data_IF_710309390438
#
_entry.id   IF_710309390438
#
_cell.length_a   1.000
_cell.length_b   1.000
_cell.length_c   1.000
_cell.angle_alpha   90.00
_cell.angle_beta   90.00
_cell.angle_gamma   90.00
#
_symmetry.space_group_name_H-M   'P 1'
#
loop_
_entity.id
_entity.type
_entity.pdbx_description
1 polymer ?
#
# COMPACT_ATOMS: atom_id res chain seq x y z
N UNK A 1 49.85 -6.50 -29.80
CA UNK A 1 48.84 -5.53 -29.70
C UNK A 1 47.49 -5.32 -30.09
N UNK A 2 47.19 -6.52 -31.06
CA UNK A 2 45.98 -6.93 -31.39
C UNK A 2 45.23 -7.69 -30.41
N UNK A 3 45.48 -8.54 -29.74
CA UNK A 3 44.82 -9.37 -28.85
C UNK A 3 44.20 -8.74 -27.45
N UNK A 4 45.40 -7.45 -27.19
CA UNK A 4 44.41 -6.68 -25.93
C UNK A 4 43.31 -5.89 -26.45
N UNK A 5 43.34 -5.74 -27.59
CA UNK A 5 42.06 -4.53 -27.89
C UNK A 5 40.67 -5.44 -28.22
N UNK A 6 40.74 -7.07 -28.34
CA UNK A 6 39.30 -7.96 -27.84
C UNK A 6 39.20 -8.69 -26.97
N UNK A 7 40.14 -8.84 -26.55
CA UNK A 7 39.77 -8.75 -24.76
C UNK A 7 39.16 -7.60 -24.23
N UNK A 8 39.78 -6.60 -23.96
CA UNK A 8 39.07 -5.19 -23.90
C UNK A 8 37.53 -4.84 -24.39
N UNK A 9 37.26 -5.34 -25.77
CA UNK A 9 36.07 -5.07 -26.05
C UNK A 9 35.05 -6.39 -25.64
N UNK A 10 35.39 -7.42 -25.34
CA UNK A 10 34.69 -8.89 -24.68
C UNK A 10 34.16 -8.48 -23.43
N UNK A 11 34.87 -7.46 -22.60
CA UNK A 11 34.95 -7.05 -21.07
C UNK A 11 33.99 -6.16 -21.20
N UNK A 12 34.22 -4.87 -21.75
CA UNK A 12 33.10 -4.10 -22.25
C UNK A 12 31.46 -4.16 -22.39
N UNK A 13 31.50 -5.55 -23.88
CA UNK A 13 30.67 -6.26 -24.04
C UNK A 13 29.79 -7.05 -22.89
N UNK A 14 30.63 -7.71 -21.75
CA UNK A 14 30.24 -8.65 -21.00
C UNK A 14 29.39 -7.63 -19.78
N UNK A 15 30.53 -5.96 -19.45
CA UNK A 15 29.99 -5.31 -18.70
C UNK A 15 28.37 -4.50 -18.50
N UNK A 16 28.23 -4.32 -20.04
CA UNK A 16 27.17 -3.79 -20.63
C UNK A 16 26.16 -4.75 -20.25
N UNK A 17 25.62 -5.95 -20.60
CA UNK A 17 25.39 -7.10 -20.45
C UNK A 17 24.77 -7.45 -18.88
N UNK A 18 25.82 -7.59 -18.18
CA UNK A 18 25.44 -7.61 -16.51
C UNK A 18 25.00 -6.05 -16.17
N UNK A 19 24.87 -4.83 -16.83
CA UNK A 19 24.32 -3.61 -16.27
C UNK A 19 22.66 -3.92 -16.51
N UNK A 20 22.57 -4.58 -18.29
CA UNK A 20 21.02 -4.71 -18.31
C UNK A 20 20.62 -5.89 -17.54
N UNK A 21 21.34 -6.86 -16.69
CA UNK A 21 20.94 -7.73 -16.15
C UNK A 21 20.75 -7.35 -14.89
N UNK A 22 21.22 -5.88 -14.71
CA UNK A 22 20.61 -5.18 -13.28
C UNK A 22 19.64 -4.04 -13.38
N UNK A 23 18.57 -4.70 -14.29
CA UNK A 23 17.00 -4.17 -14.44
C UNK A 23 17.13 -4.58 -13.10
N UNK A 24 16.29 -3.46 -11.94
CA UNK A 24 15.96 -3.90 -10.57
C UNK A 24 14.22 -4.49 -10.49
N UNK A 25 14.52 -6.06 -10.62
CA UNK A 25 13.16 -7.05 -10.81
C UNK A 25 12.43 -6.27 -9.51
N UNK A 26 11.29 -5.54 -9.62
CA UNK A 26 10.63 -4.38 -8.48
C UNK A 26 9.36 -5.66 -8.04
N UNK A 27 9.79 -6.91 -7.68
CA UNK A 27 9.03 -7.88 -7.52
C UNK A 27 8.72 -7.63 -5.78
N UNK A 28 7.13 -8.98 -5.41
CA UNK A 28 6.98 -8.37 -4.24
C UNK A 28 8.36 -8.88 -2.90
N UNK A 29 9.37 -9.94 -3.33
CA UNK A 29 10.08 -10.20 -2.63
C UNK A 29 11.18 -8.53 -2.16
N UNK A 30 11.43 -7.49 -3.57
CA UNK A 30 12.03 -6.86 -3.49
C UNK A 30 11.67 -5.45 -2.38
N UNK A 31 10.13 -5.28 -2.34
CA UNK A 31 9.50 -4.33 -1.26
C UNK A 31 9.84 -5.10 -0.08
N UNK A 32 9.49 -6.38 0.44
CA UNK A 32 9.66 -6.87 1.20
C UNK A 32 11.56 -6.96 1.83
N UNK A 33 12.12 -6.86 1.06
CA UNK A 33 13.28 -6.82 1.44
C UNK A 33 13.67 -5.69 1.78
N UNK A 34 13.03 -4.19 1.17
CA UNK A 34 13.20 -2.96 1.49
C UNK A 34 12.16 -2.74 2.60
N UNK A 35 11.33 -3.05 3.52
CA UNK A 35 10.85 -2.79 4.36
C UNK A 35 11.33 -3.74 5.73
N UNK A 36 12.04 -4.13 5.84
CA UNK A 36 13.26 -5.05 6.66
C UNK A 36 14.98 -4.01 6.64
N UNK A 37 15.00 -3.79 5.51
CA UNK A 37 16.83 -3.30 5.33
C UNK A 37 16.54 -1.60 5.47
N UNK A 38 16.04 -0.80 5.04
CA UNK A 38 15.74 0.70 4.63
C UNK A 38 14.95 1.40 5.35
N UNK A 39 14.61 1.93 6.91
CA UNK A 39 13.32 2.76 6.99
C UNK A 39 13.54 4.15 6.29
N UNK A 40 14.50 5.11 5.58
CA UNK A 40 14.28 5.54 3.99
C UNK A 40 13.35 5.53 3.17
N UNK A 41 12.12 6.09 3.12
CA UNK A 41 10.83 5.63 2.45
C UNK A 41 11.47 5.61 0.71
N UNK A 42 10.50 5.23 -0.11
CA UNK A 42 10.54 5.23 -1.20
C UNK A 42 11.01 6.31 -2.64
N UNK A 43 12.28 5.66 -3.13
CA UNK A 43 12.88 6.57 -4.15
C UNK A 43 11.05 7.41 -5.18
N UNK A 44 11.23 7.89 -6.10
CA UNK A 44 10.20 8.32 -7.45
C UNK A 44 10.21 7.08 -7.97
N UNK A 45 10.68 6.57 -8.34
CA UNK A 45 11.03 5.33 -9.61
C UNK A 45 10.27 4.27 -8.64
N UNK A 46 10.91 3.67 -7.39
CA UNK A 46 10.47 2.78 -6.38
C UNK A 46 8.45 2.78 -5.82
N UNK A 47 8.14 4.19 -6.11
CA UNK A 47 6.85 4.82 -6.12
C UNK A 47 6.04 4.41 -7.05
N UNK A 48 6.54 4.61 -8.19
CA UNK A 48 5.49 4.46 -9.30
C UNK A 48 5.57 2.91 -9.60
N UNK A 49 6.75 1.84 -9.20
CA UNK A 49 6.89 0.92 -9.81
C UNK A 49 6.02 -0.21 -8.77
N UNK A 50 5.96 0.30 -7.18
CA UNK A 50 4.59 0.25 -6.10
C UNK A 50 3.74 0.05 -6.76
N UNK A 51 3.33 1.52 -6.67
CA UNK A 51 1.69 1.82 -7.63
C UNK A 51 1.23 0.88 -8.53
N UNK A 52 2.21 0.85 -9.58
CA UNK A 52 2.38 -0.67 -10.70
C UNK A 52 1.73 -1.64 -10.47
N UNK A 53 2.78 -2.09 -9.68
CA UNK A 53 2.37 -3.64 -8.77
C UNK A 53 1.00 -3.85 -8.27
N UNK A 54 0.41 -3.21 -7.45
CA UNK A 54 -1.03 -2.83 -6.80
C UNK A 54 -1.74 -2.61 -7.78
N UNK A 55 -1.88 -2.01 -9.21
CA UNK A 55 -2.70 -1.83 -9.53
C UNK A 55 -2.78 -3.07 -10.74
N UNK A 56 -1.93 -4.01 -11.08
CA UNK A 56 -1.76 -5.13 -11.68
C UNK A 56 -2.46 -6.64 -10.72
N UNK A 57 -2.36 -5.98 -9.39
CA UNK A 57 -2.58 -7.36 -8.66
C UNK A 57 -4.02 -6.34 -8.06
N UNK A 58 -4.85 -5.55 -8.55
CA UNK A 58 -6.30 -4.77 -8.31
C UNK A 58 -6.72 -5.57 -9.81
N UNK A 59 -6.27 -5.82 -10.89
CA UNK A 59 -6.75 -6.09 -12.42
C UNK A 59 -6.62 -7.48 -11.96
N UNK A 60 -5.54 -8.82 -11.34
CA UNK A 60 -5.92 -10.05 -11.07
C UNK A 60 -7.46 -10.11 -10.17
N UNK A 61 -7.55 -9.12 -9.57
CA UNK A 61 -8.91 -9.06 -8.39
C UNK A 61 -10.02 -9.21 -8.96
N UNK A 62 -10.18 -8.08 -10.66
CA UNK A 62 -10.95 -7.80 -10.97
C UNK A 62 -11.44 -9.26 -12.03
N UNK A 63 -10.46 -10.07 -12.79
CA UNK A 63 -10.40 -11.09 -13.26
C UNK A 63 -11.16 -11.97 -12.56
N UNK A 64 -10.16 -12.34 -11.53
CA UNK A 64 -10.94 -13.54 -10.32
C UNK A 64 -12.53 -13.16 -9.81
N UNK A 65 -13.15 -11.86 -9.36
CA UNK A 65 -14.22 -11.76 -9.45
C UNK A 65 -15.20 -11.79 -10.66
N UNK A 66 -14.46 -11.55 -11.59
CA UNK A 66 -15.15 -11.74 -12.85
C UNK A 66 -15.92 -12.57 -13.07
N UNK A 67 -14.71 -14.16 -13.05
CA UNK A 67 -15.23 -15.51 -13.09
C UNK A 67 -15.91 -16.34 -11.99
N UNK A 68 -15.74 -15.61 -10.82
CA UNK A 68 -16.66 -16.20 -9.42
C UNK A 68 -18.23 -15.43 -9.58
N UNK A 69 -18.32 -14.36 -10.37
CA UNK A 69 -19.61 -14.10 -10.48
C UNK A 69 -20.75 -14.25 -11.62
N UNK A 70 -19.36 -14.27 -12.73
CA UNK A 70 -20.07 -15.17 -13.82
C UNK A 70 -20.80 -17.07 -13.54
N UNK A 71 -19.84 -17.44 -12.99
CA UNK A 71 -19.76 -18.56 -12.71
C UNK A 71 -20.87 -19.61 -11.70
N UNK A 72 -20.94 -18.22 -10.58
CA UNK A 72 -22.28 -18.23 -9.91
C UNK A 72 -23.36 -18.22 -10.66
N UNK A 73 -23.73 -16.98 -11.26
CA UNK A 73 -24.67 -16.86 -12.27
C UNK A 73 -25.12 -17.59 -13.38
N UNK A 74 -24.19 -18.57 -13.51
CA UNK A 74 -24.92 -19.65 -14.73
C UNK A 74 -24.84 -20.77 -13.71
N UNK A 75 -24.90 -21.31 -12.36
CA UNK A 75 -25.06 -22.45 -11.66
C UNK A 75 -23.74 -23.12 -11.88
N UNK A 76 -23.02 -22.60 -12.29
CA UNK A 76 -21.32 -23.93 -12.66
C UNK A 76 -21.22 -23.96 -10.87
N UNK A 77 -21.34 -22.96 -10.17
CA UNK A 77 -20.97 -23.11 -8.81
C UNK A 77 -22.19 -23.42 -8.03
N UNK A 78 -22.38 -24.37 -7.53
CA UNK A 78 -23.75 -25.09 -7.02
C UNK A 78 -23.52 -24.15 -5.44
N UNK A 79 -24.40 -23.29 -5.44
CA UNK A 79 -24.67 -22.70 -3.95
C UNK A 79 -26.14 -22.35 -3.65
N UNK A 80 -26.73 -22.26 -2.19
CA UNK A 80 -28.32 -22.95 -1.97
C UNK A 80 -28.20 -21.39 -2.51
N UNK A 81 -29.87 -21.12 -2.94
CA UNK A 81 -30.28 -19.93 -3.54
C UNK A 81 -30.17 -18.46 -2.65
N UNK A 82 -30.32 -19.14 -1.63
CA UNK A 82 -30.57 -17.84 -0.82
C UNK A 82 -29.36 -17.38 -0.24
N UNK A 83 -28.15 -17.98 -0.74
CA UNK A 83 -26.35 -18.13 -0.64
C UNK A 83 -25.93 -17.13 -1.41
N UNK A 84 -26.77 -17.82 -2.67
CA UNK A 84 -26.14 -16.98 -3.83
C UNK A 84 -26.19 -15.39 -3.85
N UNK A 85 -28.18 -15.05 -3.69
CA UNK A 85 -28.35 -13.20 -3.44
C UNK A 85 -27.12 -12.92 -2.31
N UNK A 86 -26.96 -13.53 -1.39
CA UNK A 86 -25.82 -13.34 -0.31
C UNK A 86 -24.05 -12.71 -1.20
N UNK A 87 -23.79 -14.04 -1.76
CA UNK A 87 -22.66 -14.16 -2.36
C UNK A 87 -22.41 -13.03 -3.74
N UNK A 88 -23.56 -12.87 -4.25
CA UNK A 88 -23.56 -11.50 -5.55
C UNK A 88 -23.35 -10.29 -5.00
N UNK A 89 -24.37 -10.01 -3.56
CA UNK A 89 -23.92 -8.43 -3.01
C UNK A 89 -23.00 -8.64 -2.51
N UNK A 90 -22.15 -8.98 -2.34
CA UNK A 90 -20.63 -9.27 -2.17
C UNK A 90 -19.70 -9.10 -2.50
N UNK A 91 -19.91 -9.77 -3.97
CA UNK A 91 -19.14 -9.57 -4.67
C UNK A 91 -19.38 -8.13 -5.96
N UNK A 92 -20.25 -7.21 -5.32
CA UNK A 92 -20.62 -6.71 -6.00
C UNK A 92 -20.03 -5.47 -5.38
N UNK A 93 -19.50 -5.22 -4.27
CA UNK A 93 -19.50 -4.49 -3.19
C UNK A 93 -17.86 -4.59 -3.07
N UNK A 94 -17.43 -5.62 -3.49
CA UNK A 94 -15.92 -5.58 -3.58
C UNK A 94 -15.69 -5.40 -4.91
N UNK A 95 -16.09 -5.33 -5.96
CA UNK A 95 -15.86 -4.40 -7.70
C UNK A 95 -16.07 -3.19 -6.98
N UNK A 96 -16.62 -2.21 -6.42
CA UNK A 96 -16.69 -1.10 -5.96
C UNK A 96 -15.34 -0.84 -5.22
N UNK A 97 -14.84 -1.95 -4.47
CA UNK A 97 -13.28 -1.56 -3.52
C UNK A 97 -12.24 -1.87 -5.07
N UNK A 98 -12.50 -2.85 -5.14
CA UNK A 98 -11.61 -2.62 -6.51
C UNK A 98 -11.14 -1.46 -7.73
N UNK A 99 -12.39 -1.04 -8.17
CA UNK A 99 -12.68 0.15 -8.83
C UNK A 99 -12.15 1.20 -8.29
N UNK A 100 -12.68 1.74 -7.09
CA UNK A 100 -12.19 2.77 -6.10
C UNK A 100 -10.74 2.73 -6.09
N UNK A 101 -9.74 1.48 -5.18
CA UNK A 101 -8.09 1.07 -5.04
C UNK A 101 -7.81 1.80 -6.96
N UNK A 102 -8.41 1.03 -7.92
CA UNK A 102 -7.45 2.00 -9.41
C UNK A 102 -7.27 3.27 -9.24
N UNK A 103 -8.78 4.17 -9.32
CA UNK A 103 -8.88 5.13 -9.16
C UNK A 103 -7.86 6.32 -7.86
N UNK A 104 -7.68 5.13 -6.99
CA UNK A 104 -6.29 5.82 -5.95
C UNK A 104 -5.58 5.70 -6.35
N UNK A 105 -4.98 4.88 -7.08
CA UNK A 105 -3.52 4.36 -7.72
C UNK A 105 -3.39 5.40 -8.91
N UNK A 106 -4.24 5.53 -9.90
CA UNK A 106 -3.83 6.60 -10.56
C UNK A 106 -3.64 7.63 -10.19
N UNK A 107 -4.44 8.39 -9.06
CA UNK A 107 -4.54 9.07 -8.57
C UNK A 107 -2.90 9.83 -7.79
N UNK A 108 -2.59 8.57 -6.99
CA UNK A 108 -1.54 8.95 -6.62
C UNK A 108 -0.13 8.39 -7.19
N UNK A 109 -0.61 8.27 -8.44
CA UNK A 109 0.94 8.26 -9.81
C UNK A 109 0.83 9.82 -10.07
N UNK A 110 -0.08 10.60 -10.35
CA UNK A 110 -0.10 12.31 -10.30
C UNK A 110 0.44 12.44 -9.16
N UNK A 111 -0.28 12.34 -8.24
CA UNK A 111 -0.46 12.99 -6.42
C UNK A 111 0.61 12.43 -5.43
N UNK A 112 1.70 11.53 -6.08
CA UNK A 112 2.75 10.72 -4.68
C UNK A 112 2.61 11.55 -3.40
N UNK A 113 2.61 12.49 -2.85
CA UNK A 113 2.09 12.92 -1.57
C UNK A 113 0.49 13.23 -0.97
N UNK A 114 -0.39 12.48 -1.68
CA UNK A 114 -2.06 12.81 -1.37
C UNK A 114 -2.35 11.81 -0.43
N UNK A 115 -2.08 12.13 0.64
CA UNK A 115 -2.17 10.91 2.07
C UNK A 115 -3.96 10.44 2.04
N UNK A 116 -4.79 11.53 1.81
CA UNK A 116 -6.33 10.80 1.66
C UNK A 116 -6.29 9.95 0.64
N UNK A 117 -5.73 9.70 -0.44
CA UNK A 117 -5.55 8.81 -1.50
C UNK A 117 -4.72 7.58 -1.16
N UNK A 118 -3.69 7.80 -0.61
CA UNK A 118 -3.25 6.71 0.13
C UNK A 118 -3.93 5.74 1.00
N UNK A 119 -4.65 6.51 2.26
CA UNK A 119 -5.29 5.95 3.23
C UNK A 119 -6.76 5.16 2.43
N UNK A 120 -7.02 5.79 1.47
CA UNK A 120 -8.29 5.11 0.40
C UNK A 120 -7.98 3.70 -0.09
N UNK A 121 -6.69 4.10 -0.93
CA UNK A 121 -5.77 2.49 -1.55
C UNK A 121 -5.64 1.73 -0.10
N UNK A 122 -5.01 2.05 1.02
CA UNK A 122 -4.71 0.88 2.09
C UNK A 122 -5.74 0.70 2.25
N UNK A 123 -7.33 1.28 2.18
CA UNK A 123 -8.35 0.55 2.88
C UNK A 123 -8.90 -0.59 1.77
N UNK A 124 -8.73 -0.10 0.68
CA UNK A 124 -9.47 -1.08 -0.29
C UNK A 124 -8.76 -2.39 -0.20
N UNK A 125 -7.36 -2.50 -0.47
CA UNK A 125 -6.51 -3.44 -0.54
C UNK A 125 -6.93 -4.53 1.17
N UNK A 126 -7.04 -3.53 2.21
CA UNK A 126 -7.57 -4.17 3.19
C UNK A 126 -8.76 -5.09 3.16
N UNK A 127 -9.62 -4.30 3.06
CA UNK A 127 -11.12 -4.84 2.70
C UNK A 127 -10.97 -5.87 1.62
N UNK A 128 -10.71 -5.50 0.76
CA UNK A 128 -10.27 -6.85 -0.53
C UNK A 128 -9.65 -8.08 -0.29
N UNK A 129 -8.72 -8.07 0.83
CA UNK A 129 -7.64 -9.30 1.39
C UNK A 129 -8.62 -9.74 2.16
N UNK A 130 -9.16 -9.29 3.27
CA UNK A 130 -10.22 -10.25 4.44
C UNK A 130 -11.35 -10.57 3.71
N UNK A 131 -12.09 -10.16 2.49
CA UNK A 131 -12.75 -10.38 1.69
C UNK A 131 -12.33 -11.93 0.82
N UNK A 132 -11.34 -11.73 0.45
CA UNK A 132 -10.76 -12.65 -0.52
C UNK A 132 -10.18 -13.69 0.27
N UNK A 133 -10.06 -13.28 1.39
CA UNK A 133 -9.77 -14.79 2.64
C UNK A 133 -10.97 -15.52 2.89
N UNK A 134 -11.86 -14.87 2.66
CA UNK A 134 -13.29 -15.30 3.19
C UNK A 134 -13.87 -16.24 2.07
N UNK A 135 -13.41 -16.19 1.02
CA UNK A 135 -13.74 -16.81 -0.22
C UNK A 135 -12.74 -18.16 -0.72
N UNK A 136 -11.73 -17.78 -0.21
CA UNK A 136 -10.67 -18.93 -0.19
C UNK A 136 -11.28 -19.99 0.95
N UNK A 137 -11.87 -19.78 2.16
CA UNK A 137 -13.01 -20.89 2.39
C UNK A 137 -13.65 -21.61 2.15
N UNK A 138 -14.28 -21.45 1.13
CA UNK A 138 -15.47 -21.94 0.25
C UNK A 138 -14.66 -22.14 -0.99
N UNK A 139 -14.74 -23.93 -1.19
CA UNK A 139 -14.14 -25.14 -1.82
C UNK A 139 -14.05 -23.99 -3.89
N UNK A 140 -15.12 -23.71 -3.99
CA UNK A 140 -16.12 -23.45 -5.17
C UNK A 140 -15.33 -22.50 -4.91
N UNK A 141 -15.33 -21.18 -4.61
CA UNK A 141 -14.51 -19.86 -4.48
C UNK A 141 -13.20 -20.09 -5.03
N UNK A 142 -12.34 -21.05 -3.67
CA UNK A 142 -10.85 -21.05 -3.96
C UNK A 142 -10.08 -21.22 -5.04
N UNK A 143 -10.69 -21.86 -6.05
CA UNK A 143 -10.19 -22.24 -7.28
C UNK A 143 -9.94 -20.94 -8.45
N UNK A 144 -10.62 -19.82 -7.78
CA UNK A 144 -10.41 -18.71 -8.37
C UNK A 144 -9.98 -17.39 -8.01
N UNK A 145 -9.79 -17.57 -6.47
CA UNK A 145 -9.20 -16.19 -5.68
C UNK A 145 -7.96 -17.08 -5.03
N UNK A 146 -7.37 -18.33 -5.04
CA UNK A 146 -6.33 -19.15 -4.88
C UNK A 146 -5.34 -17.84 -3.86
N UNK A 147 -4.37 -17.87 -4.28
CA UNK A 147 -2.86 -16.75 -3.73
C UNK A 147 -3.38 -15.75 -3.34
N UNK A 148 -4.65 -14.65 -4.22
CA UNK A 148 -4.73 -13.53 -4.50
C UNK A 148 -4.99 -12.74 -3.15
N UNK A 149 -5.57 -13.56 -2.35
CA UNK A 149 -5.74 -13.19 -0.56
C UNK A 149 -4.67 -12.22 0.13
N UNK A 150 -3.61 -13.62 0.36
CA UNK A 150 -2.14 -13.60 1.01
C UNK A 150 -1.59 -12.70 0.33
N UNK A 151 -1.84 -12.49 -1.46
CA UNK A 151 -1.02 -11.56 -2.22
C UNK A 151 -1.39 -9.63 -2.10
N UNK A 152 -2.62 -9.86 -1.40
CA UNK A 152 -3.30 -8.80 -1.05
C UNK A 152 -3.04 -8.46 -0.24
N UNK A 153 -2.85 -9.15 1.21
CA UNK A 153 -2.58 -8.31 2.52
C UNK A 153 -1.32 -8.49 2.90
N UNK A 154 -0.10 -8.89 1.56
CA UNK A 154 1.71 -8.90 1.71
C UNK A 154 1.70 -7.66 0.76
N UNK A 155 1.03 -7.27 0.07
CA UNK A 155 0.76 -6.15 -0.83
C UNK A 155 0.31 -4.74 0.18
N UNK A 156 -0.54 -5.02 0.70
CA UNK A 156 -1.56 -3.69 1.57
C UNK A 156 -0.06 -3.65 2.85
N UNK A 157 -0.07 -4.67 3.96
CA UNK A 157 0.03 -4.12 5.07
C UNK A 157 1.60 -4.05 5.07
N UNK A 158 2.82 -5.00 5.22
CA UNK A 158 3.88 -4.73 5.18
C UNK A 158 4.26 -3.75 3.97
N UNK A 159 3.94 -4.04 2.71
CA UNK A 159 4.55 -3.21 1.70
C UNK A 159 3.77 -1.89 1.63
N UNK A 160 2.48 -1.64 1.10
CA UNK A 160 2.53 -0.14 1.03
C UNK A 160 2.08 0.24 2.18
N UNK A 161 1.43 -0.23 3.18
CA UNK A 161 1.65 0.98 4.50
C UNK A 161 2.56 1.42 5.24
N UNK A 162 3.53 0.29 4.95
CA UNK A 162 4.97 0.83 6.09
C UNK A 162 6.00 1.68 5.03
N UNK A 163 5.72 1.26 3.63
CA UNK A 163 6.76 1.98 2.75
C UNK A 163 6.36 3.33 2.14
N UNK A 164 4.81 3.35 2.18
CA UNK A 164 4.32 4.58 1.36
C UNK A 164 3.19 5.64 2.55
N UNK A 165 2.47 4.25 2.95
CA UNK A 165 1.42 5.17 4.11
C UNK A 165 2.08 6.14 5.21
N UNK A 166 2.64 5.25 5.65
CA UNK A 166 3.30 5.63 7.13
C UNK A 166 4.09 7.02 6.95
N UNK A 167 5.13 6.60 5.71
CA UNK A 167 6.07 7.79 5.25
C UNK A 167 5.20 9.10 5.47
N UNK A 168 3.56 9.13 4.67
CA UNK A 168 3.29 10.35 4.08
C UNK A 168 2.47 10.83 5.56
N UNK A 169 2.21 10.02 6.45
CA UNK A 169 1.47 10.05 7.61
C UNK A 169 2.34 10.91 8.48
N UNK A 170 3.94 10.60 8.63
CA UNK A 170 5.07 11.35 9.26
C UNK A 170 4.97 12.78 8.59
N UNK A 171 5.60 12.71 7.16
CA UNK A 171 5.46 13.87 6.39
C UNK A 171 4.22 15.24 6.63
N UNK A 172 3.23 15.02 6.93
CA UNK A 172 2.16 15.56 7.69
C UNK A 172 1.69 15.78 8.51
N UNK A 173 2.18 15.25 9.59
CA UNK A 173 2.29 15.64 11.08
C UNK A 173 3.84 16.24 11.54
N UNK A 174 4.18 16.50 10.78
CA UNK A 174 5.57 17.65 10.76
C UNK A 174 5.57 18.82 10.03
N UNK A 175 4.61 18.64 9.44
CA UNK A 175 3.90 20.59 8.71
C UNK A 175 3.03 20.55 9.71
N UNK A 176 2.44 20.00 10.96
CA UNK A 176 1.73 21.29 11.71
C UNK A 176 3.21 22.15 12.92
N UNK A 177 3.46 22.92 12.31
CA UNK A 177 4.39 23.93 13.36
C UNK A 177 3.15 23.48 14.60
N UNK A 178 4.25 23.61 15.51
CA UNK A 178 3.93 23.31 17.28
C UNK A 178 3.34 24.13 17.77
N UNK A 179 2.12 24.26 18.48
CA UNK A 179 1.34 25.37 18.96
C UNK A 179 1.65 26.14 19.56
N UNK A 180 2.08 27.92 19.36
CA UNK A 180 2.45 29.38 19.74
C UNK A 180 2.21 29.21 21.20
N UNK A 181 3.27 28.66 21.47
CA UNK A 181 3.83 28.40 23.18
C UNK A 181 2.79 29.84 24.03
N UNK A 182 1.52 29.07 24.73
CA UNK A 182 0.85 29.68 25.24
C UNK A 182 1.83 30.61 26.27
N UNK A 183 1.67 32.05 26.36
CA UNK A 183 2.61 32.80 27.24
C UNK A 183 1.84 32.38 28.61
N UNK A 184 2.61 32.59 29.47
CA UNK A 184 2.70 31.57 30.58
C UNK A 184 1.87 33.44 31.28
N UNK A 185 0.91 33.65 31.80
CA UNK A 185 0.88 34.87 32.34
C UNK A 185 2.06 35.41 33.74
N UNK A 186 2.37 36.25 33.81
CA UNK A 186 3.16 36.94 34.42
C UNK A 186 2.75 36.65 36.11
N UNK A 187 3.69 36.07 37.24
CA UNK A 187 3.06 35.51 38.61
C UNK A 187 3.08 37.20 39.11
N UNK A 188 1.84 37.10 40.03
CA UNK A 188 0.96 38.35 40.39
C UNK A 188 2.28 38.83 41.85
N UNK A 189 2.45 39.63 41.88
CA UNK A 189 3.46 39.94 42.97
C UNK A 189 2.51 40.07 44.13
N UNK A 190 2.91 39.47 45.31
CA UNK A 190 2.99 39.30 46.55
C UNK A 190 3.21 40.99 47.23
N UNK A 191 1.80 40.91 47.46
CA UNK A 191 1.29 42.23 48.69
C UNK A 191 1.64 42.12 50.16
N UNK A 192 2.97 43.09 50.71
CA UNK A 192 3.19 42.78 52.24
C UNK A 192 2.48 42.72 53.16
N UNK A 193 2.83 41.96 54.16
CA UNK A 193 1.89 41.34 55.36
C UNK A 193 2.31 43.04 56.17
N UNK A 194 0.99 43.05 56.61
CA UNK A 194 1.11 44.25 57.94
C UNK A 194 2.07 43.88 59.51
N UNK A 195 2.58 44.18 59.36
CA UNK A 195 4.15 43.90 60.83
C UNK A 195 3.34 44.52 62.00
N UNK A 196 2.39 44.49 62.82
CA UNK A 196 1.57 44.48 63.81
C UNK A 196 3.03 45.02 64.87
N UNK A 197 3.14 46.43 65.41
CA UNK A 197 3.70 46.07 66.70
C UNK A 197 2.51 46.50 68.14
N UNK A 198 2.80 45.63 68.83
CA UNK A 198 2.44 45.92 70.24
C UNK A 198 3.74 45.81 70.78
N UNK A 199 3.86 46.29 72.42
CA UNK A 199 3.14 47.37 73.24
C UNK A 199 3.35 48.54 73.12
#
# INVERSE_FOLDING_TARGET
MRYHKIVGAGFVIFLVLISVAFAENYSLQYFLNKVTSKPDGLLKNEKVELLKQIERLLEKGREAHGKVTHNLQTGEIDIRYQEGDFWISKLKDDLKSIDAGKEQVKLLKEKHNHLVGAVKLYKSLKDLSINFNAYNNIPSFSAFVGDLAPELELWGDPVFFQLYLLPLAHLKDTDKEPPPKQKTPPPKEKAPVPKGKKP
#
